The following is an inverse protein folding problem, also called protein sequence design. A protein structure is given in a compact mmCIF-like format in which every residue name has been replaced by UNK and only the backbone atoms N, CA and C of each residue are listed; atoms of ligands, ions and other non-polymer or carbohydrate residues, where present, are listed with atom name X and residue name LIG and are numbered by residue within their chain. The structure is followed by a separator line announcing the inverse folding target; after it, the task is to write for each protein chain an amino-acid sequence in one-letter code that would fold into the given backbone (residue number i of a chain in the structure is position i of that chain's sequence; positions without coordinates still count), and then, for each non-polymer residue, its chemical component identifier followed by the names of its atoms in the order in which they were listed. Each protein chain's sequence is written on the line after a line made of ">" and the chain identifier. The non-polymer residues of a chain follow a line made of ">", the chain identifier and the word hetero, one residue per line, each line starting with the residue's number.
data_IF_927340721132
#
_entry.id   IF_927340721132
#
_cell.length_a   1.000
_cell.length_b   1.000
_cell.length_c   1.000
_cell.angle_alpha   90.00
_cell.angle_beta   90.00
_cell.angle_gamma   90.00
#
_symmetry.space_group_name_H-M   'P 1'
#
loop_
_entity.id
_entity.type
_entity.pdbx_description
1 polymer ?
#
# COMPACT_ATOMS: atom_id res chain seq x y z
N UNK A 1 -0.51 -25.39 40.38
CA UNK A 1 -0.27 -25.76 39.39
C UNK A 1 -1.58 -24.50 38.63
N UNK A 2 -0.69 -22.87 38.61
CA UNK A 2 -1.07 -22.23 38.00
C UNK A 2 -0.82 -21.42 36.60
N UNK A 3 -2.30 -21.51 36.32
CA UNK A 3 -2.23 -21.12 34.52
C UNK A 3 -1.76 -19.93 34.14
N UNK A 4 -0.54 -20.10 33.25
CA UNK A 4 -0.12 -19.23 32.33
C UNK A 4 -1.32 -19.23 31.29
N UNK A 5 -1.87 -17.68 31.31
CA UNK A 5 -2.93 -17.09 30.63
C UNK A 5 -1.89 -16.94 29.19
N UNK A 6 -1.75 -17.96 28.01
CA UNK A 6 -0.73 -17.07 27.16
C UNK A 6 -1.70 -16.28 26.55
N UNK A 7 -1.58 -14.60 26.84
CA UNK A 7 -1.98 -13.81 26.09
C UNK A 7 -1.46 -14.46 24.57
N UNK A 8 -2.57 -14.82 23.68
CA UNK A 8 -2.31 -15.13 22.38
C UNK A 8 -2.84 -14.33 21.79
N UNK A 9 -1.38 -12.95 21.62
CA UNK A 9 -2.03 -11.96 20.09
C UNK A 9 -2.19 -12.49 19.15
N UNK A 10 -3.02 -12.33 18.49
CA UNK A 10 -3.87 -12.44 17.53
C UNK A 10 -3.39 -11.88 16.71
N UNK A 11 -2.25 -12.15 15.83
CA UNK A 11 -1.51 -11.72 14.75
C UNK A 11 -2.68 -12.33 13.74
N UNK A 12 -2.92 -11.08 12.63
CA UNK A 12 -3.52 -11.44 11.42
C UNK A 12 -2.51 -11.16 10.26
N UNK A 13 -2.04 -12.09 9.26
CA UNK A 13 -1.87 -11.65 8.54
C UNK A 13 -2.40 -11.34 7.69
N UNK A 14 -2.05 -10.53 6.37
CA UNK A 14 -2.81 -9.88 5.01
C UNK A 14 -1.31 -10.13 3.68
N UNK A 15 -1.49 -10.90 3.04
CA UNK A 15 -0.60 -11.05 1.52
C UNK A 15 -1.21 -9.32 0.96
N UNK A 16 0.21 -8.72 0.81
CA UNK A 16 -0.16 -7.46 -0.10
C UNK A 16 0.99 -7.31 -1.48
N UNK A 17 0.43 -6.93 -2.28
CA UNK A 17 1.64 -6.86 -3.88
C UNK A 17 1.55 -5.39 -4.03
N UNK A 18 2.14 -5.03 -5.37
CA UNK A 18 2.00 -3.93 -6.19
C UNK A 18 0.69 -3.77 -6.65
N UNK A 19 -0.31 -2.51 -6.50
CA UNK A 19 -1.33 -2.43 -6.60
C UNK A 19 -2.65 -2.48 -5.52
N UNK A 20 -2.01 -3.21 -4.86
CA UNK A 20 -3.18 -3.52 -3.41
C UNK A 20 -3.23 -2.32 -3.19
N UNK A 21 -4.75 -2.02 -2.81
CA UNK A 21 -5.54 -0.97 -2.28
C UNK A 21 -5.19 -1.13 -1.07
N UNK A 22 -5.31 -0.16 -0.13
CA UNK A 22 -5.16 0.06 1.49
C UNK A 22 -6.02 1.38 2.55
N UNK A 23 -6.34 0.68 3.17
CA UNK A 23 -6.52 1.95 4.38
C UNK A 23 -5.48 2.24 4.99
N UNK A 24 -4.87 3.33 5.34
CA UNK A 24 -3.96 4.04 6.01
C UNK A 24 -4.50 4.53 7.84
N UNK A 25 -4.20 4.37 8.50
CA UNK A 25 -4.58 5.01 9.76
C UNK A 25 -3.60 6.15 10.01
N UNK A 26 -3.88 7.37 9.41
CA UNK A 26 -3.30 8.69 9.83
C UNK A 26 -3.99 8.54 11.43
N UNK A 27 -3.00 9.88 11.69
CA UNK A 27 -2.81 10.36 13.22
C UNK A 27 -4.29 11.26 13.29
N UNK A 28 -4.81 12.00 12.40
CA UNK A 28 -6.16 12.65 12.14
C UNK A 28 -7.08 12.33 11.67
N UNK A 29 -8.09 11.10 12.17
CA UNK A 29 -9.77 10.47 12.23
C UNK A 29 -9.91 9.76 10.43
N UNK A 30 -9.12 10.39 9.95
CA UNK A 30 -9.64 10.08 8.01
C UNK A 30 -8.66 9.30 7.64
N UNK A 31 -9.14 8.08 7.79
CA UNK A 31 -8.37 6.85 6.97
C UNK A 31 -8.53 7.50 5.58
N UNK A 32 -7.18 7.30 4.94
CA UNK A 32 -6.81 7.45 3.17
C UNK A 32 -6.40 6.45 2.78
N UNK A 33 -7.01 6.48 1.47
CA UNK A 33 -6.78 5.22 0.82
C UNK A 33 -5.12 5.73 -0.36
N UNK A 34 -4.65 4.18 -0.18
CA UNK A 34 -3.35 4.34 -0.68
C UNK A 34 -3.25 3.11 -1.84
N UNK A 35 -2.48 3.47 -2.58
CA UNK A 35 -2.06 1.74 -3.44
C UNK A 35 -0.58 1.71 -3.20
N UNK A 36 -0.42 0.42 -2.97
CA UNK A 36 0.86 -0.13 -2.74
C UNK A 36 1.84 -0.30 -4.30
N UNK A 37 3.36 0.78 -3.89
CA UNK A 37 3.71 0.41 -5.38
C UNK A 37 4.81 -0.39 -5.13
N UNK A 38 5.91 -0.31 -3.75
CA UNK A 38 6.57 -1.28 -3.42
C UNK A 38 5.95 -2.10 -1.97
N UNK A 39 6.37 -3.02 -2.24
CA UNK A 39 6.16 -4.28 -0.83
C UNK A 39 6.99 -3.92 -0.12
N UNK A 40 8.39 -3.55 -0.26
CA UNK A 40 9.27 -2.92 0.64
C UNK A 40 9.62 -4.54 1.62
N UNK A 41 10.71 -4.21 2.50
CA UNK A 41 10.95 -5.13 3.40
C UNK A 41 10.69 -4.94 4.97
N UNK A 42 10.87 -5.76 5.92
CA UNK A 42 10.97 -5.31 7.25
C UNK A 42 9.65 -4.81 7.86
N UNK A 43 9.01 -4.27 8.28
CA UNK A 43 8.34 -3.27 9.13
C UNK A 43 7.67 -1.73 8.14
N UNK A 44 7.60 -2.09 6.84
CA UNK A 44 7.52 -0.97 6.20
C UNK A 44 6.99 -1.42 5.04
N UNK A 45 6.50 -0.60 3.86
CA UNK A 45 6.20 -0.58 2.49
C UNK A 45 6.17 0.82 1.84
N UNK A 46 6.14 1.03 0.61
CA UNK A 46 5.91 2.09 -0.42
C UNK A 46 4.31 2.18 -0.77
N UNK A 47 3.62 3.51 -0.40
CA UNK A 47 2.28 3.37 -1.29
C UNK A 47 2.55 4.14 -1.69
N UNK A 48 1.68 5.11 -2.45
CA UNK A 48 1.14 6.04 -3.48
C UNK A 48 -0.63 6.62 -2.90
N UNK A 49 -0.97 7.90 -2.31
CA UNK A 49 -2.00 8.17 -1.88
C UNK A 49 -3.10 8.34 -3.66
N UNK A 50 -4.10 7.66 -3.55
CA UNK A 50 -4.90 7.66 -5.15
C UNK A 50 -6.08 8.81 -4.82
N UNK A 51 -6.18 9.31 -5.18
CA UNK A 51 -7.69 9.93 -5.57
C UNK A 51 -8.48 10.05 -6.45
N UNK A 52 -9.90 9.64 -7.00
CA UNK A 52 -10.96 9.35 -7.61
C UNK A 52 -11.24 11.07 -8.24
N UNK A 53 -10.94 10.67 -9.38
CA UNK A 53 -11.06 11.96 -10.54
C UNK A 53 -11.92 11.54 -11.20
N UNK A 54 -12.22 12.70 -12.59
CA UNK A 54 -13.58 12.38 -13.59
C UNK A 54 -12.54 11.75 -14.61
N UNK A 55 -11.21 11.57 -14.42
CA UNK A 55 -10.37 11.19 -15.69
C UNK A 55 -10.00 10.31 -15.29
N UNK A 56 -10.25 9.52 -13.97
CA UNK A 56 -9.74 8.35 -13.24
C UNK A 56 -9.15 8.51 -12.06
N UNK A 57 -8.62 7.63 -11.34
CA UNK A 57 -7.50 7.12 -10.10
C UNK A 57 -6.12 8.46 -10.33
N UNK A 58 -5.67 9.32 -9.89
CA UNK A 58 -4.53 9.94 -9.64
C UNK A 58 -3.95 9.37 -8.66
N UNK A 59 -2.76 9.94 -8.42
CA UNK A 59 -1.65 9.98 -7.83
C UNK A 59 -1.56 11.13 -7.14
N UNK A 60 -1.63 11.52 -5.32
CA UNK A 60 -1.13 12.35 -4.68
C UNK A 60 0.21 12.64 -4.46
N UNK A 61 0.94 12.02 -4.14
CA UNK A 61 2.07 11.68 -3.65
C UNK A 61 2.65 9.89 -3.57
N UNK A 62 4.13 9.98 -3.33
CA UNK A 62 4.29 9.06 -2.65
C UNK A 62 5.16 9.14 -1.45
N UNK A 63 4.79 7.85 -0.67
CA UNK A 63 5.60 7.30 0.36
C UNK A 63 5.84 6.16 1.30
N UNK A 64 6.76 6.08 2.62
CA UNK A 64 6.54 5.04 3.43
C UNK A 64 5.39 5.01 4.37
N UNK A 65 4.51 3.70 4.36
CA UNK A 65 3.60 3.33 5.39
C UNK A 65 4.19 2.24 6.51
N UNK A 66 4.24 2.52 7.31
CA UNK A 66 4.86 1.74 8.19
C UNK A 66 3.75 0.67 8.60
N UNK A 67 3.50 -0.91 9.48
CA UNK A 67 3.06 -1.78 9.46
C UNK A 67 1.55 -1.55 10.46
N UNK A 68 2.34 -0.34 11.72
CA UNK A 68 1.53 -0.02 12.58
C UNK A 68 0.30 1.04 11.94
N UNK A 69 0.78 1.73 10.98
CA UNK A 69 -0.55 2.50 9.83
C UNK A 69 -1.20 2.11 9.43
N UNK A 70 -1.00 0.53 8.91
CA UNK A 70 -1.59 -0.21 8.02
C UNK A 70 -2.97 -0.54 8.79
N UNK A 71 -4.21 -0.60 7.95
CA UNK A 71 -5.66 -0.59 8.23
C UNK A 71 -6.10 -1.81 7.56
N UNK A 72 -6.64 -1.53 6.45
CA UNK A 72 -7.02 -2.75 5.79
C UNK A 72 -7.11 -2.91 4.19
N UNK A 73 -6.87 -4.34 3.65
CA UNK A 73 -7.20 -4.06 2.21
C UNK A 73 -8.62 -4.13 1.91
N UNK A 74 -8.89 -3.12 0.36
CA UNK A 74 -10.05 -2.34 -0.07
C UNK A 74 -9.73 -2.98 -1.18
N UNK A 75 -9.23 -3.65 -1.57
CA UNK A 75 -9.34 -4.30 -3.34
C UNK A 75 -7.63 -3.90 -3.78
N UNK A 76 -7.74 -4.32 -4.99
CA UNK A 76 -6.53 -4.49 -5.76
C UNK A 76 -6.82 -3.80 -7.27
N UNK A 77 -5.85 -2.88 -7.62
CA UNK A 77 -5.52 -2.18 -9.61
C UNK A 77 -4.74 -3.11 -9.86
N UNK A 78 -4.48 -3.21 -11.50
CA UNK A 78 -4.20 -3.64 -12.20
C UNK A 78 -2.67 -3.13 -12.31
N UNK A 79 -1.65 -3.27 -12.76
CA UNK A 79 -0.41 -3.21 -12.79
C UNK A 79 -0.75 -1.31 -14.27
N UNK A 80 -1.68 -1.52 -15.19
CA UNK A 80 -1.69 -0.39 -15.71
C UNK A 80 -2.21 0.45 -15.16
N UNK A 81 -3.37 -0.04 -14.06
CA UNK A 81 -4.89 0.98 -13.71
C UNK A 81 -3.22 1.84 -12.49
N UNK A 82 -2.07 1.23 -11.99
CA UNK A 82 -1.38 1.77 -11.20
C UNK A 82 -0.54 2.89 -12.20
N UNK A 83 0.15 2.51 -13.16
CA UNK A 83 1.14 3.27 -13.94
C UNK A 83 -0.04 4.63 -14.21
N UNK A 84 -1.11 4.25 -14.74
CA UNK A 84 -2.07 5.30 -15.59
C UNK A 84 -2.95 6.08 -14.44
N UNK A 85 -2.94 5.95 -13.40
CA UNK A 85 -2.63 6.45 -12.05
C UNK A 85 -1.81 7.83 -11.44
N UNK A 86 -0.37 6.64 -12.19
CA UNK A 86 1.10 7.49 -11.76
C UNK A 86 1.14 8.75 -13.25
N UNK A 87 0.69 8.47 -14.09
CA UNK A 87 0.78 8.86 -15.32
C UNK A 87 -0.30 10.57 -15.06
N UNK A 88 -1.52 9.97 -14.57
CA UNK A 88 -2.10 11.22 -14.02
C UNK A 88 -1.41 12.08 -13.27
N UNK A 89 -1.10 11.34 -11.72
CA UNK A 89 -0.68 12.06 -10.94
C UNK A 89 0.75 12.91 -11.00
N UNK A 90 1.36 12.67 -11.88
CA UNK A 90 2.97 13.34 -12.15
C UNK A 90 2.87 14.33 -13.56
N UNK A 91 1.75 14.07 -14.22
CA UNK A 91 1.34 14.82 -15.22
C UNK A 91 2.64 14.81 -16.46
N UNK A 92 3.12 16.20 -16.50
CA UNK A 92 4.17 16.43 -17.62
C UNK A 92 5.86 16.13 -17.14
N UNK A 93 5.92 15.12 -15.49
CA UNK A 93 6.87 15.29 -15.07
C UNK A 93 7.19 13.15 -15.04
N UNK A 94 5.91 12.79 -15.06
CA UNK A 94 5.92 11.31 -15.81
C UNK A 94 7.18 11.05 -16.77
N UNK A 95 8.06 10.42 -16.39
CA UNK A 95 8.80 9.97 -17.54
C UNK A 95 8.96 8.57 -17.78
N UNK A 96 9.50 7.80 -19.02
CA UNK A 96 9.58 6.43 -19.38
C UNK A 96 10.12 5.68 -17.98
N UNK A 97 11.55 6.43 -17.57
CA UNK A 97 12.15 6.07 -16.71
C UNK A 97 11.54 5.44 -15.33
N UNK A 98 10.33 6.03 -15.14
CA UNK A 98 9.70 6.42 -14.04
C UNK A 98 8.37 5.29 -14.09
N UNK A 99 8.36 4.63 -15.67
CA UNK A 99 6.81 3.64 -15.89
C UNK A 99 8.27 2.62 -15.53
N UNK A 100 8.96 2.58 -16.65
CA UNK A 100 9.77 1.16 -16.36
C UNK A 100 10.28 0.77 -14.83
N UNK A 101 10.47 1.53 -14.13
CA UNK A 101 10.71 1.54 -12.61
C UNK A 101 9.50 0.83 -11.85
N UNK A 102 8.09 1.39 -12.14
CA UNK A 102 6.87 1.01 -11.10
C UNK A 102 6.52 -0.30 -12.62
N UNK A 103 6.70 -0.34 -13.21
CA UNK A 103 6.47 -2.27 -14.22
C UNK A 103 7.86 -3.07 -13.62
N UNK A 104 8.98 -3.30 -13.08
CA UNK A 104 9.70 -3.78 -12.37
C UNK A 104 9.39 -3.66 -10.87
N UNK A 105 8.48 -2.70 -10.32
CA UNK A 105 8.68 -2.74 -9.36
C UNK A 105 6.97 -4.29 -8.95
N UNK A 106 6.29 -3.83 -10.03
CA UNK A 106 5.25 -4.92 -10.33
C UNK A 106 5.85 -6.29 -10.45
N UNK A 107 7.33 -6.68 -10.50
CA UNK A 107 7.20 -7.70 -10.66
C UNK A 107 7.62 -8.37 -9.77
N UNK A 108 7.72 -7.89 -8.22
CA UNK A 108 8.56 -7.98 -6.89
C UNK A 108 7.79 -9.28 -6.31
N UNK A 109 6.60 -9.69 -7.20
CA UNK A 109 5.38 -10.31 -6.74
C UNK A 109 4.71 -10.05 -5.40
N UNK A 110 4.16 -10.85 -4.05
CA UNK A 110 3.75 -10.69 -3.10
C UNK A 110 4.92 -11.13 -1.65
N UNK A 111 3.75 -10.21 -0.94
CA UNK A 111 4.65 -10.14 0.27
C UNK A 111 3.49 -10.51 1.82
N UNK A 112 3.55 -11.32 2.16
CA UNK A 112 2.86 -11.16 3.84
C UNK A 112 3.80 -10.64 4.77
N UNK A 113 2.29 -10.08 5.45
CA UNK A 113 2.42 -8.61 6.27
C UNK A 113 1.67 -9.45 7.72
N UNK A 114 2.95 -9.44 8.73
CA UNK A 114 1.84 -9.63 9.99
C UNK A 114 1.61 -8.02 10.20
N UNK A 115 -0.07 -8.30 11.41
CA UNK A 115 -0.37 -7.27 11.53
C UNK A 115 -0.58 -7.02 13.31
N UNK A 116 0.14 -6.82 14.11
CA UNK A 116 0.16 -6.89 15.58
C UNK A 116 -1.23 -6.33 15.97
N UNK A 117 -1.98 -6.56 16.55
CA UNK A 117 -3.95 -6.25 16.82
C UNK A 117 -2.95 -5.37 17.83
N UNK A 118 -3.84 -4.12 18.53
CA UNK A 118 -3.84 -3.05 19.61
C UNK A 118 -5.03 -3.82 20.53
#
# INVERSE_FOLDING_TARGET
>A
MDRGQENKENHRSVTISFGTLISVIGTSDKSRVDVVIDIGEGDWFESARIHKTNEGRMFKGVGTVELKAFGQVLGQLTNNEVIEAARLGWGKHFSKEMQDDLEQLAQKGSREIVLSQK
#
